data_IF_206801619623
#
_entry.id   IF_206801619623
#
_cell.length_a   1.000
_cell.length_b   1.000
_cell.length_c   1.000
_cell.angle_alpha   90.00
_cell.angle_beta   90.00
_cell.angle_gamma   90.00
#
_symmetry.space_group_name_H-M   'P 1'
#
loop_
_entity.id
_entity.type
_entity.pdbx_description
1 polymer ?
#
# COMPACT_ATOMS: atom_id res chain seq x y z
N UNK A 1 -11.78 -25.28 18.19
CA UNK A 1 -10.79 -24.10 19.21
C UNK A 1 -11.49 -23.48 20.21
N UNK A 2 -10.52 -23.13 21.24
CA UNK A 2 -11.03 -22.84 22.57
C UNK A 2 -11.79 -21.10 22.09
N UNK A 3 -13.04 -21.35 22.82
CA UNK A 3 -13.52 -19.86 22.98
C UNK A 3 -12.56 -18.72 22.94
N UNK A 4 -11.76 -18.82 23.82
CA UNK A 4 -10.87 -17.29 24.25
C UNK A 4 -9.88 -17.22 22.88
N UNK A 5 -9.45 -18.20 21.72
CA UNK A 5 -8.45 -17.96 20.91
C UNK A 5 -9.46 -17.43 19.53
N UNK A 6 -10.91 -18.06 19.88
CA UNK A 6 -11.52 -17.54 18.38
C UNK A 6 -12.32 -16.04 18.92
N UNK A 7 -12.34 -15.48 20.16
CA UNK A 7 -12.01 -14.16 19.88
C UNK A 7 -11.36 -13.38 19.83
N UNK A 8 -10.05 -13.81 20.10
CA UNK A 8 -8.90 -13.23 20.20
C UNK A 8 -8.27 -12.88 18.24
N UNK A 9 -9.09 -13.76 17.77
CA UNK A 9 -8.76 -13.89 16.39
C UNK A 9 -9.67 -12.44 15.96
N UNK A 10 -10.93 -13.41 16.02
CA UNK A 10 -12.36 -12.39 15.50
C UNK A 10 -12.00 -10.36 15.62
N UNK A 11 -11.18 -10.35 17.23
CA UNK A 11 -10.64 -8.84 17.44
C UNK A 11 -9.71 -8.35 16.82
N UNK A 12 -8.94 -9.39 16.80
CA UNK A 12 -7.17 -9.17 15.26
C UNK A 12 -8.06 -8.75 14.02
N UNK A 13 -8.85 -9.66 13.72
CA UNK A 13 -9.46 -8.99 12.45
C UNK A 13 -10.04 -8.30 12.58
N UNK A 14 -10.91 -7.66 13.33
CA UNK A 14 -11.85 -6.06 13.45
C UNK A 14 -10.35 -4.85 13.35
N UNK A 15 -9.33 -4.70 14.39
CA UNK A 15 -8.41 -3.86 13.76
C UNK A 15 -7.54 -3.84 12.67
N UNK A 16 -7.86 -5.05 12.51
CA UNK A 16 -7.06 -4.91 11.29
C UNK A 16 -7.57 -4.45 10.24
N UNK A 17 -9.12 -4.79 9.89
CA UNK A 17 -10.03 -4.20 8.83
C UNK A 17 -10.63 -2.25 8.92
N UNK A 18 -10.42 -2.30 10.35
CA UNK A 18 -10.40 -1.14 11.05
C UNK A 18 -9.05 -0.55 10.24
N UNK A 19 -7.92 -0.98 10.94
CA UNK A 19 -6.49 -0.10 10.29
C UNK A 19 -6.70 0.09 8.49
N UNK A 20 -7.21 -0.89 7.68
CA UNK A 20 -7.17 -0.72 6.36
C UNK A 20 -8.42 0.37 6.05
N UNK A 21 -9.28 0.47 6.01
CA UNK A 21 -10.73 0.73 5.95
C UNK A 21 -10.00 2.81 6.33
N UNK A 22 -9.68 2.91 7.31
CA UNK A 22 -9.14 4.14 7.75
C UNK A 22 -7.53 4.86 6.86
N UNK A 23 -6.83 3.88 6.60
CA UNK A 23 -5.70 4.26 5.56
C UNK A 23 -6.47 4.02 4.28
N UNK A 24 -7.05 3.50 3.52
CA UNK A 24 -7.64 3.68 2.25
C UNK A 24 -8.09 4.82 1.88
N UNK A 25 -9.39 5.46 3.44
CA UNK A 25 -9.85 6.37 3.15
C UNK A 25 -8.95 7.67 3.14
N UNK A 26 -7.78 7.98 4.04
CA UNK A 26 -6.95 8.37 3.21
C UNK A 26 -5.87 8.94 2.24
N UNK A 27 -5.57 7.82 2.12
CA UNK A 27 -5.16 7.72 0.72
C UNK A 27 -6.36 7.96 -0.74
N UNK A 28 -7.65 7.95 -0.81
CA UNK A 28 -7.84 8.28 -1.65
C UNK A 28 -8.54 9.57 -1.90
N UNK A 29 -8.26 10.58 -1.11
CA UNK A 29 -8.18 11.03 -0.47
C UNK A 29 -6.93 12.38 -1.17
N UNK A 30 -5.62 11.65 -0.83
CA UNK A 30 -4.78 12.23 -1.22
C UNK A 30 -4.27 12.17 -2.58
N UNK A 31 -4.48 10.63 -3.29
CA UNK A 31 -5.00 10.31 -4.80
C UNK A 31 -5.51 11.25 -5.60
N UNK A 32 -6.83 11.54 -4.58
CA UNK A 32 -8.06 12.39 -5.79
C UNK A 32 -7.25 13.89 -5.50
N UNK A 33 -7.12 14.50 -4.50
CA UNK A 33 -6.30 16.06 -5.27
C UNK A 33 -5.32 15.98 -6.10
N UNK A 34 -4.48 15.09 -5.75
CA UNK A 34 -3.25 15.34 -6.56
C UNK A 34 -3.64 14.83 -7.84
N UNK A 35 -4.26 13.95 -8.30
CA UNK A 35 -5.26 13.46 -9.42
C UNK A 35 -6.15 15.01 -10.34
N UNK A 36 -6.94 15.45 -9.50
CA UNK A 36 -6.97 16.77 -10.08
C UNK A 36 -6.45 17.75 -9.95
N UNK A 37 -5.32 18.05 -9.56
CA UNK A 37 -4.19 18.78 -9.84
C UNK A 37 -3.80 19.18 -11.24
N UNK A 38 -3.25 17.81 -11.38
CA UNK A 38 -2.31 17.32 -12.17
C UNK A 38 -2.75 17.31 -13.75
N UNK A 39 -4.08 16.51 -13.70
CA UNK A 39 -4.86 16.96 -14.55
C UNK A 39 -5.35 17.84 -15.50
N UNK A 40 -5.54 18.80 -14.49
CA UNK A 40 -5.96 20.01 -14.74
C UNK A 40 -4.50 20.84 -15.54
N UNK A 41 -3.32 20.91 -15.12
CA UNK A 41 -2.19 20.77 -15.81
C UNK A 41 -1.80 20.34 -16.94
N UNK A 42 -1.90 18.95 -17.00
CA UNK A 42 -1.74 18.01 -18.53
C UNK A 42 -2.80 18.57 -19.49
N UNK A 43 -4.13 18.91 -19.24
CA UNK A 43 -4.80 19.68 -20.03
C UNK A 43 -4.93 20.83 -20.51
N UNK A 44 -4.40 21.63 -19.29
CA UNK A 44 -4.14 23.23 -19.61
C UNK A 44 -3.16 23.21 -21.11
N UNK A 45 -1.75 22.32 -20.54
CA UNK A 45 -0.63 22.49 -21.21
C UNK A 45 -0.87 22.01 -23.07
N UNK A 46 -1.74 20.68 -22.98
CA UNK A 46 -2.05 19.89 -23.99
C UNK A 46 -3.12 21.18 -25.08
N UNK A 47 -3.90 21.74 -24.60
CA UNK A 47 -4.84 22.23 -25.34
C UNK A 47 -3.94 23.75 -25.44
N UNK A 48 -2.86 24.11 -25.26
CA UNK A 48 -1.75 25.35 -25.72
C UNK A 48 -1.28 24.46 -27.28
N UNK A 49 -0.91 23.20 -27.12
CA UNK A 49 -0.02 22.79 -27.79
C UNK A 49 -1.23 22.08 -29.17
N UNK A 50 -2.13 21.91 -28.80
CA UNK A 50 -3.28 22.27 -30.39
C UNK A 50 -3.45 22.94 -31.03
N UNK A 51 -3.56 24.06 -29.97
CA UNK A 51 -3.88 25.80 -30.09
C UNK A 51 -3.04 26.28 -30.90
N UNK A 52 -1.57 25.62 -30.96
CA UNK A 52 -0.06 26.10 -31.80
C UNK A 52 -0.61 25.82 -32.93
N UNK A 53 -1.40 24.82 -33.52
CA UNK A 53 -1.56 23.77 -34.76
C UNK A 53 -1.81 25.11 -35.93
N UNK A 54 -0.43 25.17 -36.54
CA UNK A 54 -0.77 25.60 -38.06
C UNK A 54 -1.26 25.08 -39.12
N UNK A 55 -1.99 25.92 -39.96
CA UNK A 55 -2.97 25.14 -41.10
C UNK A 55 -1.71 24.29 -41.71
N UNK A 56 -2.51 22.66 -41.36
CA UNK A 56 -2.09 21.87 -42.04
C UNK A 56 -1.07 21.17 -42.02
N UNK A 57 -0.54 21.19 -40.92
CA UNK A 57 0.37 20.37 -39.63
C UNK A 57 0.18 20.07 -38.28
N UNK A 58 0.20 18.81 -37.81
CA UNK A 58 -0.03 18.34 -37.10
C UNK A 58 1.34 18.95 -35.86
N UNK A 59 0.94 19.38 -34.83
CA UNK A 59 2.04 19.70 -33.22
C UNK A 59 2.98 18.21 -33.19
N UNK A 60 3.89 18.39 -33.24
CA UNK A 60 5.17 17.50 -32.68
C UNK A 60 5.63 17.66 -31.46
N UNK A 61 5.76 16.70 -31.13
CA UNK A 61 6.85 16.29 -29.43
C UNK A 61 8.17 17.64 -29.22
N UNK A 62 8.37 18.03 -30.32
CA UNK A 62 9.18 18.78 -30.26
C UNK A 62 8.73 20.39 -29.77
N UNK A 63 7.40 20.57 -30.56
CA UNK A 63 6.76 22.09 -30.44
C UNK A 63 6.37 21.97 -28.96
N UNK A 64 5.97 20.73 -28.15
CA UNK A 64 5.50 20.70 -27.06
C UNK A 64 6.18 21.32 -26.10
N UNK A 65 8.51 20.90 -26.36
CA UNK A 65 9.35 21.16 -25.40
C UNK A 65 9.72 22.59 -25.78
N UNK A 66 9.03 23.44 -27.01
CA UNK A 66 9.24 24.51 -27.00
C UNK A 66 8.15 25.49 -26.28
N UNK A 67 7.35 24.50 -25.36
CA UNK A 67 6.17 25.34 -24.66
C UNK A 67 6.70 25.58 -23.10
N UNK A 68 7.50 26.76 -22.26
CA UNK A 68 7.15 27.26 -21.32
C UNK A 68 6.41 26.64 -20.48
N UNK A 69 4.98 26.83 -20.83
CA UNK A 69 4.12 25.51 -20.33
C UNK A 69 4.24 24.54 -19.92
N UNK A 70 5.28 23.50 -20.63
CA UNK A 70 5.43 22.49 -20.34
C UNK A 70 6.29 21.74 -19.33
N UNK A 71 7.74 23.26 -19.01
CA UNK A 71 7.76 22.49 -18.37
C UNK A 71 7.37 22.96 -16.65
N UNK A 72 6.92 24.10 -16.63
CA UNK A 72 6.35 24.56 -15.65
C UNK A 72 5.44 23.48 -15.03
N UNK A 73 4.40 22.52 -16.11
CA UNK A 73 3.86 21.48 -15.72
C UNK A 73 4.82 20.55 -15.35
N UNK A 74 5.54 19.88 -15.91
CA UNK A 74 7.19 18.81 -15.51
C UNK A 74 7.21 19.34 -14.01
N UNK A 75 7.63 20.55 -13.80
CA UNK A 75 8.29 21.28 -11.89
C UNK A 75 7.11 20.68 -11.18
N UNK A 76 5.85 21.28 -11.86
CA UNK A 76 4.30 20.93 -10.71
C UNK A 76 3.93 19.57 -10.63
N UNK A 77 4.19 18.81 -11.52
CA UNK A 77 4.22 17.28 -11.52
C UNK A 77 5.11 16.60 -10.43
N UNK A 78 5.94 17.02 -10.67
CA UNK A 78 7.64 16.24 -9.57
C UNK A 78 6.96 17.16 -8.33
N UNK A 79 6.56 18.37 -7.99
CA UNK A 79 6.68 18.60 -6.70
C UNK A 79 5.04 17.75 -6.16
N UNK A 80 4.01 17.60 -7.04
CA UNK A 80 3.17 16.98 -6.50
C UNK A 80 2.80 15.58 -5.93
N UNK A 81 3.44 14.69 -7.11
CA UNK A 81 4.06 13.24 -7.30
C UNK A 81 4.98 13.31 -5.62
N UNK A 82 5.85 13.97 -5.65
CA UNK A 82 6.70 14.17 -4.40
C UNK A 82 5.97 14.09 -3.10
N UNK A 83 4.83 15.21 -2.91
CA UNK A 83 4.45 15.69 -2.36
C UNK A 83 3.03 14.39 -1.92
N UNK A 84 2.32 13.71 -2.84
CA UNK A 84 2.03 12.53 -2.77
C UNK A 84 2.64 11.35 -2.21
N UNK A 85 4.14 10.90 -2.59
CA UNK A 85 4.68 10.07 -1.75
C UNK A 85 5.00 9.94 -0.43
N UNK A 86 5.17 11.31 -0.27
CA UNK A 86 5.64 11.94 1.59
C UNK A 86 4.16 11.50 2.27
N UNK A 87 3.58 12.34 2.04
CA UNK A 87 2.06 12.02 2.65
C UNK A 87 1.68 10.59 2.48
N UNK A 88 1.68 9.88 2.00
CA UNK A 88 1.90 7.97 2.19
C UNK A 88 2.29 7.48 2.73
N UNK A 89 3.98 8.02 2.89
CA UNK A 89 4.85 7.55 4.10
C UNK A 89 4.45 7.86 5.41
N UNK A 90 4.55 9.07 5.86
CA UNK A 90 3.83 9.67 6.88
C UNK A 90 2.52 9.20 7.52
N UNK A 91 1.37 8.68 6.46
CA UNK A 91 0.54 8.00 6.60
C UNK A 91 0.57 6.68 6.94
N UNK A 92 1.36 5.96 6.28
CA UNK A 92 1.27 4.23 6.84
C UNK A 92 2.44 4.31 8.00
N UNK A 93 3.48 4.91 7.89
CA UNK A 93 4.43 5.15 8.84
C UNK A 93 3.66 4.64 10.40
N UNK A 94 3.29 5.92 10.36
CA UNK A 94 2.12 6.03 11.82
C UNK A 94 0.93 4.77 11.83
N UNK A 95 0.30 4.65 10.51
CA UNK A 95 -0.63 3.81 10.86
C UNK A 95 -0.27 2.52 10.85
N UNK A 96 1.02 1.81 10.80
CA UNK A 96 1.54 0.84 10.68
C UNK A 96 2.24 0.46 12.49
N UNK A 97 2.57 1.74 12.89
CA UNK A 97 3.12 1.52 14.13
C UNK A 97 1.98 1.49 15.19
N UNK A 98 0.91 2.34 14.85
CA UNK A 98 -0.48 2.17 15.63
C UNK A 98 -1.26 0.46 15.72
N UNK A 99 -1.03 0.24 14.30
CA UNK A 99 -1.46 -1.25 14.07
C UNK A 99 -1.14 -2.29 14.87
N UNK A 100 0.78 -2.27 14.64
CA UNK A 100 1.62 -3.22 15.73
C UNK A 100 1.06 -2.94 16.80
N UNK A 101 0.99 -1.94 17.97
CA UNK A 101 0.82 -2.19 19.08
C UNK A 101 -0.89 -2.44 19.65
N UNK A 102 -1.68 -2.41 18.68
CA UNK A 102 -3.22 -2.46 18.47
C UNK A 102 -3.31 -4.10 18.50
N UNK A 103 -2.45 -4.78 17.80
CA UNK A 103 -2.54 -5.86 17.66
C UNK A 103 -1.73 -6.90 18.72
N UNK A 104 -0.66 -6.07 19.34
CA UNK A 104 0.34 -6.72 20.33
C UNK A 104 -0.50 -6.91 21.92
N UNK A 105 -0.88 -5.56 22.05
CA UNK A 105 -1.96 -5.43 23.43
C UNK A 105 -3.21 -5.97 23.08
N UNK A 106 -4.15 -6.48 22.19
CA UNK A 106 -5.26 -6.92 21.81
C UNK A 106 -5.09 -8.81 22.48
N UNK A 107 -3.96 -9.28 22.56
CA UNK A 107 -3.82 -10.52 23.04
C UNK A 107 -3.76 -10.49 24.66
N UNK A 108 -4.81 -10.88 25.34
CA UNK A 108 -4.35 -11.81 26.83
C UNK A 108 -4.34 -13.32 26.42
N UNK A 109 -4.14 -13.50 27.50
CA UNK A 109 -3.74 -15.35 27.79
C UNK A 109 -4.54 -15.27 29.37
N UNK A 110 -5.38 -15.90 29.29
CA UNK A 110 -6.19 -16.21 30.32
C UNK A 110 -5.16 -16.45 32.12
N UNK A 111 -5.13 -15.85 32.48
CA UNK A 111 -4.38 -16.22 33.59
C UNK A 111 -2.60 -15.66 33.95
N UNK A 112 -2.62 -14.74 32.63
CA UNK A 112 -1.28 -14.38 32.85
C UNK A 112 -1.30 -12.72 32.44
N UNK A 113 -0.95 -12.52 33.50
CA UNK A 113 -0.98 -10.76 33.51
C UNK A 113 0.28 -10.40 32.99
N UNK A 114 0.69 -10.70 31.97
CA UNK A 114 2.11 -10.00 31.06
C UNK A 114 1.86 -8.20 30.90
N UNK A 115 2.65 -7.80 31.98
CA UNK A 115 2.93 -6.56 31.96
C UNK A 115 4.12 -5.99 30.83
N UNK A 116 4.08 -7.19 29.83
CA UNK A 116 5.50 -6.55 28.97
C UNK A 116 5.42 -5.17 28.22
N UNK A 117 5.66 -4.28 28.15
CA UNK A 117 5.94 -2.87 27.27
C UNK A 117 6.64 -3.04 26.66
N UNK A 118 6.78 -3.44 25.01
CA UNK A 118 7.67 -3.24 23.99
C UNK A 118 7.95 -2.14 23.95
N UNK A 119 9.46 -2.08 23.62
CA UNK A 119 10.16 -0.53 23.26
C UNK A 119 9.80 0.03 21.92
N UNK A 120 9.17 1.12 21.63
CA UNK A 120 8.85 1.68 20.19
C UNK A 120 9.76 1.82 19.32
N UNK A 121 10.96 1.78 19.56
CA UNK A 121 11.96 1.79 18.76
C UNK A 121 12.26 0.08 18.50
N UNK A 122 12.33 -1.00 18.60
CA UNK A 122 12.01 -2.30 18.45
C UNK A 122 10.88 -2.40 17.82
N UNK A 123 9.45 -1.72 17.82
CA UNK A 123 8.52 -1.97 16.87
C UNK A 123 8.91 -1.08 15.67
N UNK A 124 9.64 0.20 15.54
CA UNK A 124 10.03 1.02 14.48
C UNK A 124 10.99 -0.08 13.41
N UNK A 125 11.66 -1.03 14.39
CA UNK A 125 12.69 -1.79 13.42
C UNK A 125 11.71 -2.93 13.05
N UNK A 126 11.21 -3.63 13.17
CA UNK A 126 10.04 -4.37 13.27
C UNK A 126 9.23 -3.96 11.99
N UNK A 127 8.87 -2.90 12.07
CA UNK A 127 8.14 -2.18 10.74
C UNK A 127 8.62 -2.44 10.07
N UNK A 128 10.03 -1.43 9.64
CA UNK A 128 10.88 -1.20 8.42
C UNK A 128 11.77 -2.45 7.81
N UNK A 129 11.57 -3.55 9.07
CA UNK A 129 12.20 -4.48 8.22
C UNK A 129 12.13 -5.16 6.63
N UNK A 130 12.75 -5.29 5.76
CA UNK A 130 12.94 -5.89 4.92
C UNK A 130 12.27 -7.39 4.60
N UNK A 131 10.82 -8.04 4.50
CA UNK A 131 10.73 -8.97 4.33
C UNK A 131 10.32 -9.92 3.01
N UNK A 132 10.02 -8.89 1.94
CA UNK A 132 9.82 -9.40 0.75
C UNK A 132 11.37 -9.86 -0.13
N UNK A 133 11.05 -10.95 -1.14
CA UNK A 133 12.09 -11.59 -1.80
C UNK A 133 12.56 -10.53 -2.52
N UNK A 134 12.23 -9.34 -3.02
CA UNK A 134 12.67 -8.33 -3.99
C UNK A 134 13.70 -7.44 -3.75
N UNK A 135 13.79 -7.67 -2.31
CA UNK A 135 14.60 -6.53 -1.03
C UNK A 135 14.30 -5.24 -1.28
N UNK A 136 12.88 -5.04 -1.38
CA UNK A 136 12.48 -3.59 -1.32
C UNK A 136 11.44 -3.47 -0.16
N UNK A 137 12.27 -2.09 0.91
CA UNK A 137 10.75 -2.14 2.27
C UNK A 137 9.65 -1.12 1.25
N UNK A 138 9.12 -0.87 2.09
CA UNK A 138 7.68 -1.00 1.72
C UNK A 138 7.28 0.78 1.23
N UNK A 139 8.49 1.61 2.08
CA UNK A 139 8.80 2.87 1.69
C UNK A 139 9.58 3.03 0.23
N UNK A 140 10.32 2.10 0.31
CA UNK A 140 11.06 2.22 -1.49
C UNK A 140 9.71 1.71 -2.57
N UNK A 141 8.60 1.10 -2.09
CA UNK A 141 7.96 0.53 -2.81
C UNK A 141 6.86 1.65 -3.28
N UNK A 142 6.53 2.80 -2.62
CA UNK A 142 5.83 3.79 -2.73
C UNK A 142 6.45 4.39 -3.34
N UNK A 143 7.35 5.10 -3.61
CA UNK A 143 8.43 5.81 -4.63
C UNK A 143 8.44 5.06 -6.07
N UNK A 144 8.61 3.90 -5.85
CA UNK A 144 8.90 3.13 -6.89
C UNK A 144 6.91 3.23 -7.60
N UNK A 145 5.99 3.34 -6.62
CA UNK A 145 5.02 3.13 -7.36
C UNK A 145 4.88 4.85 -7.82
N UNK A 146 5.42 5.62 -7.34
CA UNK A 146 4.67 7.16 -7.62
C UNK A 146 5.85 7.85 -8.86
N UNK A 147 7.00 7.04 -9.01
CA UNK A 147 7.32 6.81 -10.49
C UNK A 147 7.23 6.36 -11.45
N UNK A 148 6.17 5.26 -11.23
CA UNK A 148 6.09 4.71 -12.36
C UNK A 148 4.86 5.33 -12.69
N UNK A 149 4.02 6.29 -11.70
CA UNK A 149 3.18 7.04 -12.26
C UNK A 149 3.77 8.16 -13.48
N UNK A 150 4.26 8.98 -12.99
CA UNK A 150 5.14 9.98 -13.31
C UNK A 150 5.60 9.75 -15.04
N UNK A 151 6.10 8.27 -15.19
CA UNK A 151 6.05 8.31 -16.00
C UNK A 151 4.99 7.60 -16.95
N UNK A 152 4.43 6.89 -16.78
CA UNK A 152 2.76 6.84 -17.55
C UNK A 152 1.78 7.70 -17.65
N UNK A 153 2.08 9.33 -17.04
CA UNK A 153 1.23 10.02 -17.06
C UNK A 153 2.39 11.10 -18.37
N UNK A 154 3.35 10.80 -18.03
CA UNK A 154 4.50 11.48 -19.04
C UNK A 154 3.92 11.15 -20.61
N UNK A 155 4.23 9.50 -20.66
CA UNK A 155 3.75 8.75 -21.63
C UNK A 155 2.75 9.03 -22.39
N UNK A 156 1.54 8.62 -21.65
CA UNK A 156 0.18 9.42 -22.39
C UNK A 156 0.21 10.57 -22.72
N UNK A 157 0.65 11.66 -22.14
CA UNK A 157 0.92 12.70 -22.85
C UNK A 157 1.53 13.04 -24.13
N UNK A 158 2.96 12.36 -24.13
CA UNK A 158 3.56 12.25 -25.74
C UNK A 158 2.98 11.43 -26.74
N UNK A 159 2.27 10.77 -26.55
CA UNK A 159 1.21 10.10 -26.89
C UNK A 159 0.19 10.58 -27.87
N UNK A 160 -0.18 10.89 -26.63
CA UNK A 160 -1.53 12.12 -27.17
C UNK A 160 -0.90 13.03 -28.44
N UNK A 161 0.29 13.46 -27.92
CA UNK A 161 0.69 14.68 -29.16
C UNK A 161 0.95 14.37 -30.51
N UNK A 162 1.35 13.26 -30.07
CA UNK A 162 1.80 12.09 -31.50
C UNK A 162 0.60 11.74 -32.07
N UNK A 163 -0.57 11.12 -31.90
CA UNK A 163 -1.78 10.51 -32.26
C UNK A 163 -3.24 12.05 -32.65
N UNK A 164 -2.61 13.18 -31.95
CA UNK A 164 -3.90 14.23 -32.28
C UNK A 164 -5.10 13.89 -31.63
N UNK A 165 -5.30 12.93 -30.29
CA UNK A 165 -6.22 12.37 -29.65
C UNK A 165 -6.90 13.88 -28.96
N UNK A 166 -8.47 13.59 -28.99
CA UNK A 166 -9.10 14.95 -28.23
C UNK A 166 -8.73 15.04 -26.47
N UNK A 167 -8.93 16.15 -26.25
CA UNK A 167 -8.32 16.27 -24.80
C UNK A 167 -8.87 15.72 -23.54
N UNK A 168 -10.27 15.65 -23.82
CA UNK A 168 -11.38 14.53 -23.28
C UNK A 168 -10.66 13.26 -23.38
N UNK A 169 -10.10 12.67 -24.41
CA UNK A 169 -9.57 10.84 -24.26
C UNK A 169 -8.10 11.38 -23.65
N UNK A 170 -7.26 12.04 -23.55
CA UNK A 170 -6.24 12.16 -22.94
C UNK A 170 -6.45 12.81 -21.17
N UNK A 171 -7.73 12.96 -21.15
CA UNK A 171 -8.33 13.30 -19.35
C UNK A 171 -8.53 11.66 -18.74
N UNK A 172 -9.01 11.01 -19.74
CA UNK A 172 -9.56 9.55 -19.42
C UNK A 172 -8.73 8.90 -19.00
N UNK A 173 -7.24 8.44 -20.22
CA UNK A 173 -5.86 7.89 -20.06
C UNK A 173 -4.89 8.53 -18.45
N UNK A 174 -4.93 9.55 -18.48
CA UNK A 174 -4.78 10.11 -16.91
C UNK A 174 -5.34 9.52 -15.88
N UNK A 175 -6.77 9.70 -15.86
CA UNK A 175 -7.14 9.70 -14.95
C UNK A 175 -7.15 8.24 -14.71
N UNK A 176 -7.42 6.58 -15.42
CA UNK A 176 -6.90 5.41 -15.07
C UNK A 176 -5.60 5.38 -14.80
N UNK A 177 -4.78 6.17 -15.26
CA UNK A 177 -3.18 5.71 -14.39
C UNK A 177 -3.43 6.17 -13.05
N UNK A 178 -4.00 7.24 -12.38
CA UNK A 178 -4.15 7.53 -11.28
C UNK A 178 -4.70 6.50 -10.20
N UNK A 179 -5.50 5.55 -11.06
CA UNK A 179 -6.56 4.33 -10.32
C UNK A 179 -5.63 3.53 -10.33
N UNK A 180 -4.62 2.90 -11.58
CA UNK A 180 -3.94 2.00 -11.43
C UNK A 180 -2.53 2.18 -10.49
N UNK A 181 -2.26 3.01 -9.78
CA UNK A 181 -1.45 3.59 -8.92
C UNK A 181 -2.46 3.54 -7.90
N UNK A 182 -3.14 4.10 -7.60
CA UNK A 182 -4.32 3.87 -6.26
C UNK A 182 -4.11 2.61 -6.06
N UNK A 183 -4.56 1.55 -6.70
CA UNK A 183 -4.46 0.22 -6.31
C UNK A 183 -3.47 -0.53 -6.06
N UNK A 184 -2.30 -0.17 -6.70
CA UNK A 184 -0.71 -0.46 -6.33
C UNK A 184 -0.61 -0.09 -4.75
N UNK A 185 -0.85 0.79 -4.62
CA UNK A 185 -1.06 1.62 -3.09
C UNK A 185 -1.98 0.55 -2.03
N UNK A 186 -3.21 0.93 -2.52
CA UNK A 186 -4.35 -0.11 -1.39
C UNK A 186 -3.37 -1.60 -1.00
N UNK A 187 -3.10 -2.18 -2.48
CA UNK A 187 -2.35 -3.63 -2.03
C UNK A 187 -1.27 -3.83 -1.55
N UNK A 188 -0.25 -2.62 -1.85
CA UNK A 188 0.72 -2.39 -0.81
C UNK A 188 0.30 -2.41 0.93
N UNK A 189 -0.93 -1.98 0.87
CA UNK A 189 -1.30 -1.37 2.39
C UNK A 189 -2.09 -2.92 3.07
N UNK A 190 -2.47 -3.01 2.20
CA UNK A 190 -3.13 -4.46 2.77
C UNK A 190 -1.95 -5.59 3.12
N UNK A 191 -1.01 -5.66 2.09
CA UNK A 191 -0.17 -6.63 2.58
C UNK A 191 0.70 -6.70 3.77
N UNK A 192 1.09 -5.02 3.50
CA UNK A 192 1.81 -4.82 4.98
C UNK A 192 1.31 -4.49 6.51
N UNK A 193 0.02 -4.51 6.38
CA UNK A 193 -0.89 -4.63 7.24
C UNK A 193 -0.76 -6.17 8.19
N UNK A 194 -0.96 -6.70 6.54
CA UNK A 194 -1.42 -8.36 7.08
C UNK A 194 0.27 -8.87 7.92
N UNK A 195 1.10 -8.30 7.32
CA UNK A 195 2.38 -8.61 7.90
C UNK A 195 2.65 -8.22 9.42
N UNK A 196 2.46 -6.86 8.96
CA UNK A 196 2.89 -6.24 10.33
C UNK A 196 1.61 -7.23 11.66
N UNK A 197 0.75 -7.25 11.26
CA UNK A 197 -0.03 -8.20 12.23
C UNK A 197 0.32 -9.22 12.76
N UNK A 198 0.92 -9.98 11.76
CA UNK A 198 2.09 -11.37 12.26
C UNK A 198 3.28 -10.84 12.67
N UNK A 199 3.49 -10.10 12.44
CA UNK A 199 5.18 -9.72 13.50
C UNK A 199 4.51 -9.44 14.54
N UNK A 200 3.70 -9.05 14.87
CA UNK A 200 2.77 -8.13 16.11
C UNK A 200 2.50 -9.37 17.21
N UNK A 201 2.25 -10.33 16.41
CA UNK A 201 1.03 -11.28 16.88
C UNK A 201 2.18 -12.02 17.52
N UNK A 202 3.36 -12.87 16.70
CA UNK A 202 4.15 -13.45 16.48
C UNK A 202 5.21 -12.99 18.04
N UNK A 203 5.73 -11.91 17.97
CA UNK A 203 6.33 -10.64 19.06
C UNK A 203 5.55 -11.28 20.18
N UNK A 204 4.31 -11.18 20.48
CA UNK A 204 2.97 -10.97 21.49
C UNK A 204 3.08 -12.57 22.37
N UNK A 205 3.43 -13.70 21.40
CA UNK A 205 3.19 -15.16 21.49
C UNK A 205 4.40 -15.15 22.21
N UNK A 206 5.62 -14.64 21.77
CA UNK A 206 7.33 -14.83 22.09
C UNK A 206 7.08 -14.47 23.51
N UNK A 207 7.09 -13.55 23.97
CA UNK A 207 6.71 -12.51 25.26
C UNK A 207 5.88 -13.61 26.26
N UNK A 208 4.80 -14.36 25.73
CA UNK A 208 4.56 -15.10 27.04
C UNK A 208 4.63 -16.68 26.97
N UNK A 209 5.81 -16.89 26.24
CA UNK A 209 6.76 -17.96 26.07
C UNK A 209 6.37 -19.25 25.31
N UNK A 210 4.99 -18.46 24.33
CA UNK A 210 4.51 -19.67 23.22
C UNK A 210 5.66 -20.67 22.74
N UNK A 211 5.99 -21.66 22.07
CA UNK A 211 6.81 -22.00 21.65
C UNK A 211 6.79 -22.27 19.76
N UNK A 212 5.16 -22.72 19.66
CA UNK A 212 4.82 -23.18 18.73
C UNK A 212 3.36 -22.25 18.26
N UNK A 213 2.96 -21.67 16.65
CA UNK A 213 1.80 -21.35 16.17
C UNK A 213 1.59 -21.93 15.29
N UNK A 214 0.27 -21.70 14.84
CA UNK A 214 -0.27 -22.58 13.80
C UNK A 214 -1.11 -21.80 13.38
N UNK A 215 -1.12 -21.74 11.43
CA UNK A 215 -1.61 -20.68 10.86
C UNK A 215 -3.24 -20.93 10.43
N UNK A 216 -4.14 -20.31 10.96
CA UNK A 216 -4.95 -19.83 10.88
C UNK A 216 -5.77 -19.39 9.60
N UNK A 217 -6.08 -19.78 8.15
CA UNK A 217 -6.95 -19.21 7.22
C UNK A 217 -8.11 -18.75 6.98
N UNK A 218 -8.59 -17.89 6.74
CA UNK A 218 -9.76 -17.14 6.88
C UNK A 218 -10.39 -17.72 5.62
N UNK A 219 -11.37 -19.07 5.75
CA UNK A 219 -12.02 -19.44 5.35
C UNK A 219 -13.35 -18.89 4.34
N UNK A 220 -12.96 -18.45 3.50
CA UNK A 220 -14.23 -17.72 2.47
C UNK A 220 -14.44 -18.08 0.77
N UNK A 221 -15.43 -17.58 0.31
CA UNK A 221 -15.61 -17.82 -1.28
C UNK A 221 -13.88 -16.67 -2.03
N UNK A 222 -12.98 -15.87 -0.90
CA UNK A 222 -12.24 -15.25 -1.48
C UNK A 222 -10.38 -16.54 -1.15
N UNK A 223 -10.78 -17.17 -0.53
CA UNK A 223 -9.72 -18.37 0.22
C UNK A 223 -9.12 -18.56 -1.36
N UNK A 224 -7.59 -18.44 -1.40
CA UNK A 224 -6.61 -18.70 -2.53
C UNK A 224 -6.05 -20.45 -2.27
N UNK A 225 -6.10 -21.10 -3.34
CA UNK A 225 -5.25 -22.48 -3.32
C UNK A 225 -3.79 -22.21 -2.81
N UNK A 226 -3.21 -21.11 -2.46
CA UNK A 226 -2.19 -21.18 -1.82
C UNK A 226 -2.32 -21.11 -0.50
N UNK A 227 -2.79 -19.98 0.16
CA UNK A 227 -3.65 -20.15 1.48
C UNK A 227 -3.90 -21.44 2.49
N UNK A 228 -5.12 -22.30 1.59
CA UNK A 228 -5.89 -23.39 1.76
C UNK A 228 -4.92 -24.33 1.98
N UNK A 229 -3.64 -24.35 1.60
CA UNK A 229 -2.25 -25.69 1.94
C UNK A 229 -1.86 -24.91 3.17
N UNK A 230 -1.65 -23.90 3.89
CA UNK A 230 -1.38 -23.32 4.81
C UNK A 230 -2.37 -23.73 6.12
N UNK A 231 -3.34 -24.50 6.18
CA UNK A 231 -4.70 -24.03 7.03
C UNK A 231 -3.71 -25.16 7.84
N UNK A 232 -3.93 -24.73 9.66
CA UNK A 232 -3.42 -26.01 10.52
C UNK A 232 -2.02 -26.20 10.71
N UNK A 233 -1.32 -25.31 8.83
CA UNK A 233 0.40 -25.49 9.63
C UNK A 233 1.20 -24.84 10.22
N UNK A 234 1.83 -26.10 11.42
CA UNK A 234 2.39 -25.20 12.76
C UNK A 234 3.96 -24.72 11.87
N UNK A 235 4.24 -23.95 13.14
CA UNK A 235 5.68 -23.04 12.86
C UNK A 235 5.91 -23.11 14.38
N UNK A 236 7.47 -23.41 14.85
CA UNK A 236 8.13 -22.80 15.86
C UNK A 236 8.18 -21.08 15.72
N UNK A 237 7.87 -20.25 17.49
CA UNK A 237 8.09 -18.83 17.39
C UNK A 237 8.93 -18.21 16.75
N UNK A 238 10.17 -18.81 16.51
CA UNK A 238 11.57 -18.38 16.07
C UNK A 238 11.42 -18.57 14.42
N UNK A 239 10.73 -18.99 13.89
CA UNK A 239 10.42 -19.57 12.60
C UNK A 239 10.08 -18.23 11.89
N UNK A 240 10.55 -18.87 10.53
CA UNK A 240 10.23 -18.03 9.28
C UNK A 240 8.38 -18.39 9.22
N UNK A 241 7.42 -16.64 9.13
CA UNK A 241 6.17 -17.18 8.95
C UNK A 241 5.89 -17.23 7.20
N UNK A 242 4.65 -17.82 7.68
CA UNK A 242 4.77 -18.66 5.95
C UNK A 242 3.92 -17.63 5.50
N UNK A 243 3.17 -17.02 6.33
CA UNK A 243 2.52 -15.66 5.85
C UNK A 243 2.94 -14.06 5.95
N UNK A 244 2.52 -13.17 5.58
CA UNK A 244 1.52 -13.00 4.31
C UNK A 244 1.92 -14.07 2.94
N UNK A 245 1.65 -14.77 2.69
CA UNK A 245 1.82 -15.58 1.40
C UNK A 245 1.92 -14.95 0.09
N UNK A 246 0.87 -13.90 -0.15
CA UNK A 246 1.08 -13.30 -1.05
C UNK A 246 0.17 -12.10 -1.23
N UNK A 247 0.18 -10.99 -1.88
CA UNK A 247 -0.44 -9.26 -1.76
C UNK A 247 -2.02 -9.91 -1.35
N UNK A 248 -2.51 -9.01 -0.65
CA UNK A 248 -3.50 -8.97 -0.02
C UNK A 248 -4.43 -10.37 0.39
N UNK A 249 -3.19 -11.08 1.05
CA UNK A 249 -3.25 -12.21 2.05
C UNK A 249 -4.09 -11.90 3.38
N UNK A 250 -5.11 -12.22 3.99
CA UNK A 250 -6.13 -12.31 5.17
C UNK A 250 -5.73 -13.32 6.19
N UNK A 251 -4.92 -14.03 6.01
CA UNK A 251 -4.67 -15.43 6.83
C UNK A 251 -3.81 -15.14 8.49
N UNK A 252 -3.55 -15.30 9.69
CA UNK A 252 -3.61 -14.99 10.89
C UNK A 252 -2.70 -16.05 11.37
N UNK A 253 -1.75 -15.96 12.66
CA UNK A 253 -1.59 -17.44 13.41
C UNK A 253 -1.99 -16.83 14.88
N UNK A 254 -2.30 -18.39 14.90
CA UNK A 254 -2.34 -18.48 16.24
C UNK A 254 -1.88 -19.34 17.32
N UNK A 255 -1.62 -18.99 18.79
CA UNK A 255 -1.13 -19.50 19.97
C UNK A 255 -1.14 -21.27 19.86
N UNK A 256 -0.38 -22.22 19.76
CA UNK A 256 -0.34 -24.00 19.76
C UNK A 256 0.21 -23.73 21.20
N UNK A 257 -1.21 -23.78 22.15
CA UNK A 257 -1.28 -24.17 23.56
C UNK A 257 -1.46 -25.21 23.77
N UNK A 258 -0.59 -25.98 24.40
CA UNK A 258 -1.38 -27.81 25.41
C UNK A 258 -2.16 -27.72 26.53
#
# INVERSE_FOLDING_TARGET
>A
MNYWLERSVKAQQALTEKSIKETEKQLKKYYGKSMEKIIGQFEKTYNKILLSKSEGKEPTVADLYKLDTYWQMQGQLRAELQKLGDKQISLLSKNFELHFFDIYYSFGIPGEEAFSTIDAALVQQLINQVWVADGTSWSQRVWNNTDKLQQALNDNLMNAVITGVKSGELKKLLVNEFNVSYERADSLVRTEIAHIQTQAAQKRYEDYGIQEVEVLVDEDERTCPICSKLEGKRVPIHGVMPIPAHPRCRCAIIPVVE
#
